data_IF_525127763330
#
_entry.id   IF_525127763330
#
_cell.length_a   1.000
_cell.length_b   1.000
_cell.length_c   1.000
_cell.angle_alpha   90.00
_cell.angle_beta   90.00
_cell.angle_gamma   90.00
#
_symmetry.space_group_name_H-M   'P 1'
#
loop_
_entity.id
_entity.type
_entity.pdbx_description
1 polymer ?
#
# COMPACT_ATOMS: atom_id res chain seq x y z
N UNK A 1 4.58 46.54 19.95
CA UNK A 1 4.96 45.35 19.33
C UNK A 1 6.12 44.31 20.11
N UNK A 2 5.52 43.54 20.74
CA UNK A 2 6.29 42.61 21.02
C UNK A 2 6.93 41.42 20.58
N UNK A 3 8.56 41.62 20.68
CA UNK A 3 9.02 40.29 19.88
C UNK A 3 9.17 38.63 20.00
N UNK A 4 8.05 38.83 21.05
CA UNK A 4 7.94 37.13 22.03
C UNK A 4 6.76 36.36 21.60
N UNK A 5 6.68 35.90 20.13
CA UNK A 5 5.84 35.09 20.31
C UNK A 5 6.90 34.10 20.14
N UNK A 6 7.18 33.38 21.10
CA UNK A 6 8.22 32.09 21.19
C UNK A 6 6.78 31.01 21.10
N UNK A 7 7.20 30.54 19.67
CA UNK A 7 6.18 29.43 19.84
C UNK A 7 6.62 28.19 19.94
N UNK A 8 5.92 27.66 21.03
CA UNK A 8 6.15 26.86 21.54
C UNK A 8 6.80 25.66 21.73
N UNK A 9 6.86 25.31 20.24
CA UNK A 9 7.56 24.31 19.43
C UNK A 9 9.21 24.71 19.95
N UNK A 10 9.37 25.89 19.59
CA UNK A 10 10.87 26.16 19.93
C UNK A 10 10.92 26.26 21.50
N UNK A 11 10.57 26.19 22.17
CA UNK A 11 10.95 25.89 23.66
C UNK A 11 10.53 24.40 24.01
N UNK A 12 10.17 23.93 22.93
CA UNK A 12 10.29 22.04 23.31
C UNK A 12 11.45 21.92 22.19
N UNK A 13 12.36 22.74 21.83
CA UNK A 13 13.69 22.50 21.07
C UNK A 13 13.48 21.60 19.78
N UNK A 14 12.40 21.87 19.26
CA UNK A 14 12.17 21.27 17.99
C UNK A 14 12.86 22.21 16.73
N UNK A 15 13.08 21.82 15.83
CA UNK A 15 13.86 22.39 14.46
C UNK A 15 12.58 22.58 13.64
N UNK A 16 12.11 24.10 13.17
CA UNK A 16 11.35 24.40 12.68
C UNK A 16 11.80 24.96 11.32
N UNK A 17 11.05 24.93 10.30
CA UNK A 17 10.98 24.97 9.10
C UNK A 17 9.39 25.50 8.56
N UNK A 18 9.83 26.51 7.74
CA UNK A 18 8.69 27.73 7.33
C UNK A 18 8.63 27.39 5.88
N UNK A 19 7.49 26.96 5.77
CA UNK A 19 7.13 27.65 4.29
C UNK A 19 6.21 29.29 4.42
N UNK A 20 6.59 29.94 3.37
CA UNK A 20 6.18 31.37 3.36
C UNK A 20 6.09 32.04 1.80
N UNK A 21 5.26 33.03 1.76
CA UNK A 21 5.48 34.07 0.06
C UNK A 21 6.45 34.89 0.74
N UNK A 22 7.01 35.17 2.04
CA UNK A 22 7.44 36.66 2.19
C UNK A 22 8.43 35.79 3.62
N UNK A 23 10.03 35.56 2.75
CA UNK A 23 10.92 35.73 3.50
C UNK A 23 11.69 36.18 4.68
N UNK A 24 10.77 37.53 4.50
CA UNK A 24 11.54 38.12 5.63
C UNK A 24 10.24 38.52 6.63
N UNK A 25 8.64 37.53 6.47
CA UNK A 25 7.83 37.33 7.65
C UNK A 25 8.06 37.36 9.20
N UNK A 26 7.32 37.98 9.83
CA UNK A 26 7.43 36.90 11.50
C UNK A 26 7.59 35.55 11.95
N UNK A 27 6.91 34.83 10.36
CA UNK A 27 7.22 33.46 10.70
C UNK A 27 8.62 32.90 10.26
N UNK A 28 9.05 33.46 9.06
CA UNK A 28 10.54 33.38 8.60
C UNK A 28 11.63 33.45 9.12
N UNK A 29 11.46 34.99 9.85
CA UNK A 29 12.36 35.37 10.73
C UNK A 29 12.37 34.45 12.21
N UNK A 30 11.41 33.55 12.42
CA UNK A 30 11.27 32.41 13.90
C UNK A 30 11.47 30.90 13.36
N UNK A 31 12.23 30.86 12.11
CA UNK A 31 12.29 29.32 11.64
C UNK A 31 13.72 29.55 11.45
N UNK A 32 14.41 27.79 11.55
CA UNK A 32 15.62 27.83 10.86
C UNK A 32 16.10 27.46 9.69
N UNK A 33 15.03 26.91 9.00
CA UNK A 33 15.27 27.25 7.31
C UNK A 33 13.67 27.90 7.10
N UNK A 34 13.72 28.67 5.83
CA UNK A 34 12.35 29.29 5.00
C UNK A 34 12.33 28.13 3.65
N UNK A 35 11.28 27.90 3.28
CA UNK A 35 10.77 27.41 1.76
C UNK A 35 10.07 28.72 1.62
N UNK A 36 10.97 29.55 0.50
CA UNK A 36 9.64 30.25 -0.08
C UNK A 36 8.77 30.33 -1.11
N UNK A 37 7.88 30.59 -0.92
CA UNK A 37 6.64 30.12 -2.30
C UNK A 37 7.27 30.87 -3.74
N UNK A 38 7.49 32.07 -3.53
CA UNK A 38 7.88 33.13 -4.63
C UNK A 38 6.83 33.65 -5.27
N UNK A 39 5.20 33.54 -5.03
CA UNK A 39 4.65 33.36 -5.61
C UNK A 39 3.76 35.45 -6.09
N UNK A 40 3.63 35.73 -6.80
CA UNK A 40 3.11 37.35 -6.91
C UNK A 40 2.08 37.46 -6.65
N UNK A 41 0.94 36.70 -6.62
CA UNK A 41 -0.33 36.85 -6.10
C UNK A 41 -1.65 35.69 -6.63
N UNK A 42 -2.80 35.78 -5.62
CA UNK A 42 -3.33 34.87 -6.17
C UNK A 42 -4.24 34.52 -7.26
N UNK A 43 -4.48 33.86 -7.83
CA UNK A 43 -5.59 33.66 -8.93
C UNK A 43 -6.89 33.84 -9.08
N UNK A 44 -7.25 34.12 -7.63
CA UNK A 44 -8.53 34.36 -7.45
C UNK A 44 -9.06 35.73 -7.71
N UNK A 45 -10.08 36.32 -8.63
CA UNK A 45 -10.39 36.96 -9.58
C UNK A 45 -10.35 38.59 -7.70
N UNK A 46 -11.16 38.01 -7.09
CA UNK A 46 -10.86 38.77 -5.73
C UNK A 46 -9.94 39.11 -4.37
N UNK A 47 -8.98 37.70 -4.81
CA UNK A 47 -7.90 37.50 -3.92
C UNK A 47 -8.10 37.06 -2.66
N UNK A 48 -9.48 37.39 -2.73
CA UNK A 48 -9.44 36.41 -1.04
C UNK A 48 -9.74 34.95 -0.80
N UNK A 49 -9.70 34.21 -1.71
CA UNK A 49 -9.53 32.74 -1.65
C UNK A 49 -8.21 32.49 -1.97
N UNK A 50 -7.72 31.47 -1.28
CA UNK A 50 -6.18 30.89 -1.25
C UNK A 50 -6.44 29.38 -2.52
N UNK A 51 -5.81 29.85 -3.41
CA UNK A 51 -5.18 29.63 -5.02
C UNK A 51 -4.15 29.03 -5.34
N UNK A 52 -3.26 30.30 -5.59
CA UNK A 52 -2.14 29.36 -6.01
C UNK A 52 -1.35 29.42 -4.59
N UNK A 53 -1.07 30.05 -3.53
CA UNK A 53 -0.99 29.68 -2.53
C UNK A 53 -0.62 28.13 -1.68
N UNK A 54 -2.25 27.77 -1.75
CA UNK A 54 -3.16 26.17 -1.56
C UNK A 54 -2.18 25.56 -2.50
N UNK A 55 -1.94 25.15 -3.93
CA UNK A 55 -1.47 24.47 -4.58
C UNK A 55 0.36 24.57 -4.91
N UNK A 56 0.76 25.43 -4.55
CA UNK A 56 2.08 25.62 -4.42
C UNK A 56 2.57 25.04 -3.17
N UNK A 57 1.70 25.34 -1.72
CA UNK A 57 1.85 24.81 -0.31
C UNK A 57 2.34 23.52 -0.35
N UNK A 58 0.71 22.97 -1.27
CA UNK A 58 0.94 21.39 -1.62
C UNK A 58 1.81 20.93 -2.34
N UNK A 59 2.10 20.87 -3.32
CA UNK A 59 3.62 21.20 -4.64
C UNK A 59 4.90 21.01 -3.61
N UNK A 60 5.17 21.96 -3.14
CA UNK A 60 6.31 21.73 -2.18
C UNK A 60 6.42 20.63 -0.90
N UNK A 61 5.02 20.75 -0.23
CA UNK A 61 4.78 19.59 0.58
C UNK A 61 4.92 17.91 0.17
N UNK A 62 4.91 17.51 -1.00
CA UNK A 62 4.85 16.52 -1.53
C UNK A 62 6.29 16.27 -2.09
N UNK A 63 6.77 17.47 -2.72
CA UNK A 63 8.39 17.50 -3.15
C UNK A 63 8.99 17.18 -1.76
N UNK A 64 9.06 17.90 -0.13
CA UNK A 64 9.75 17.58 0.45
C UNK A 64 9.01 16.45 1.07
N UNK A 65 8.08 15.78 0.81
CA UNK A 65 8.07 14.49 1.07
C UNK A 65 8.75 13.38 0.41
N UNK A 66 8.68 13.55 -0.92
CA UNK A 66 9.50 12.82 -1.79
C UNK A 66 10.92 12.68 -1.51
N UNK A 67 11.74 13.96 -1.66
CA UNK A 67 12.69 13.73 -0.82
C UNK A 67 13.23 13.58 0.18
N UNK A 68 12.42 13.10 1.51
CA UNK A 68 12.65 12.66 2.36
C UNK A 68 12.51 11.54 2.53
N UNK A 69 11.98 10.46 1.44
CA UNK A 69 11.52 8.99 1.09
C UNK A 69 12.96 8.73 0.13
N UNK A 70 13.49 9.89 -0.35
CA UNK A 70 15.36 9.16 -0.62
C UNK A 70 15.98 9.22 0.16
N UNK A 71 16.15 10.38 0.83
CA UNK A 71 17.08 10.51 1.54
C UNK A 71 17.29 9.51 3.18
N UNK A 72 15.73 9.14 3.10
CA UNK A 72 16.41 7.71 3.80
C UNK A 72 15.90 6.68 3.42
N UNK A 73 15.85 6.49 2.35
CA UNK A 73 16.07 5.27 1.55
C UNK A 73 15.18 4.69 1.83
N UNK A 74 13.55 5.28 2.25
CA UNK A 74 12.72 4.63 2.21
C UNK A 74 11.82 3.56 1.52
N UNK A 75 11.81 2.65 1.96
CA UNK A 75 11.33 1.20 1.18
C UNK A 75 9.90 0.73 1.54
N UNK A 76 9.35 -0.01 0.65
CA UNK A 76 8.11 -0.74 0.89
C UNK A 76 7.86 -1.17 1.77
N UNK A 77 9.08 -1.79 2.42
CA UNK A 77 8.55 -2.35 3.43
C UNK A 77 8.57 -1.74 4.89
N UNK A 78 9.27 -0.97 4.66
CA UNK A 78 9.44 0.54 5.82
C UNK A 78 7.64 1.16 6.09
N UNK A 79 7.33 1.21 4.93
CA UNK A 79 6.06 1.35 4.72
C UNK A 79 5.05 0.66 5.72
N UNK A 80 5.02 -0.82 4.95
CA UNK A 80 4.44 -1.85 5.88
C UNK A 80 4.54 -1.91 6.92
N UNK A 81 5.70 -1.93 7.85
CA UNK A 81 5.74 -1.72 9.21
C UNK A 81 5.45 -0.10 10.34
N UNK A 82 5.81 0.91 9.44
CA UNK A 82 4.93 1.94 10.22
C UNK A 82 3.46 2.37 9.87
N UNK A 83 2.98 1.48 8.90
CA UNK A 83 1.39 1.87 8.35
C UNK A 83 0.61 0.29 8.25
N UNK A 84 0.76 -0.21 9.30
CA UNK A 84 0.74 -2.09 8.84
C UNK A 84 -1.23 -2.60 9.25
N UNK A 85 -2.17 -0.95 9.71
CA UNK A 85 -3.07 -1.06 9.65
C UNK A 85 -4.09 -0.83 8.68
N UNK A 86 -3.18 -0.17 7.33
CA UNK A 86 -3.71 0.41 6.03
C UNK A 86 -3.77 -0.59 4.86
N UNK A 87 -4.54 -0.73 3.75
CA UNK A 87 -4.84 -1.84 3.03
C UNK A 87 -3.08 -2.02 1.95
N UNK A 88 -2.56 -0.89 1.92
CA UNK A 88 -1.45 -1.34 1.58
C UNK A 88 -0.67 -1.94 2.64
N UNK A 89 0.01 -1.46 3.57
CA UNK A 89 0.45 -2.00 4.97
C UNK A 89 0.04 -4.14 4.68
N UNK A 90 -1.02 -4.24 5.10
CA UNK A 90 -1.67 -5.47 4.45
C UNK A 90 -1.50 -5.92 3.44
N UNK A 91 -1.29 -5.15 2.00
CA UNK A 91 -0.70 -6.03 1.27
C UNK A 91 0.54 -6.46 1.13
N UNK A 92 1.41 -5.89 1.76
CA UNK A 92 2.98 -5.55 1.56
C UNK A 92 3.13 -6.85 2.90
N UNK A 93 2.88 -7.20 3.80
CA UNK A 93 2.70 -7.93 4.60
C UNK A 93 2.45 -9.11 4.79
N UNK A 94 1.66 -9.24 3.75
CA UNK A 94 0.82 -10.43 3.88
C UNK A 94 1.30 -11.00 2.96
N UNK A 95 1.88 -12.35 3.83
CA UNK A 95 2.36 -13.86 2.85
C UNK A 95 1.53 -14.59 2.44
N UNK A 96 1.86 -15.54 1.37
CA UNK A 96 1.03 -16.85 0.56
C UNK A 96 0.62 -17.50 1.78
N UNK A 97 1.11 -18.00 2.77
CA UNK A 97 1.08 -18.84 4.32
C UNK A 97 0.14 -18.06 4.87
N UNK A 98 -0.03 -16.75 5.01
CA UNK A 98 -1.35 -16.09 5.51
C UNK A 98 -2.65 -16.22 4.93
N UNK A 99 -2.74 -16.59 3.47
CA UNK A 99 -3.79 -16.75 2.90
C UNK A 99 -3.95 -18.47 2.08
N UNK A 100 -3.18 -19.06 2.60
CA UNK A 100 -3.15 -20.48 2.31
C UNK A 100 -4.57 -21.20 2.58
N UNK A 101 -4.79 -22.30 2.26
CA UNK A 101 -5.84 -23.31 2.90
C UNK A 101 -4.66 -24.61 3.41
N UNK A 102 -5.41 -24.82 4.36
CA UNK A 102 -4.59 -25.82 4.88
C UNK A 102 -4.78 -27.10 4.43
N UNK A 103 -6.80 -27.39 4.78
CA UNK A 103 -7.80 -28.13 4.37
C UNK A 103 -7.49 -28.32 2.93
N UNK A 104 -6.56 -29.31 2.17
CA UNK A 104 -6.83 -29.04 0.34
C UNK A 104 -7.43 -30.18 0.45
N UNK A 105 -8.21 -30.68 -0.31
CA UNK A 105 -8.98 -32.12 -0.85
C UNK A 105 -8.06 -32.94 -1.64
N UNK A 106 -7.69 -34.25 -1.26
CA UNK A 106 -6.46 -34.96 -2.50
C UNK A 106 -7.22 -35.91 -2.47
N UNK A 107 -6.56 -36.95 -3.01
CA UNK A 107 -6.36 -38.28 -4.00
C UNK A 107 -5.07 -38.40 -3.79
N UNK A 108 -5.52 -40.03 -4.15
CA UNK A 108 -4.03 -40.71 -4.64
C UNK A 108 -3.91 -40.81 -6.30
N UNK A 109 -3.10 -40.86 -6.77
CA UNK A 109 -2.54 -41.59 -8.07
C UNK A 109 -3.54 -42.44 -9.12
N UNK A 110 -3.86 -43.32 -7.74
CA UNK A 110 -4.73 -44.29 -8.97
C UNK A 110 -6.10 -44.13 -8.71
N UNK A 111 -6.68 -43.04 -7.91
CA UNK A 111 -7.96 -42.79 -7.11
C UNK A 111 -9.04 -42.93 -8.59
N UNK A 112 -9.94 -43.58 -8.37
CA UNK A 112 -10.76 -43.78 -9.54
C UNK A 112 -11.75 -42.28 -9.96
N UNK A 113 -12.39 -42.16 -10.87
CA UNK A 113 -12.92 -40.95 -11.68
C UNK A 113 -13.93 -40.23 -10.65
N UNK A 114 -14.84 -41.43 -9.76
CA UNK A 114 -15.99 -41.29 -9.17
C UNK A 114 -15.17 -40.67 -7.91
N UNK A 115 -14.24 -40.93 -7.40
CA UNK A 115 -13.34 -40.55 -5.87
C UNK A 115 -13.48 -39.13 -6.31
N UNK A 116 -12.88 -38.97 -7.69
CA UNK A 116 -12.10 -37.38 -7.82
C UNK A 116 -13.21 -36.73 -8.07
N UNK A 117 -14.55 -36.47 -8.97
CA UNK A 117 -15.48 -36.09 -8.74
C UNK A 117 -16.05 -35.72 -7.13
N UNK A 118 -16.30 -36.79 -6.41
CA UNK A 118 -16.57 -36.83 -5.25
C UNK A 118 -16.08 -35.97 -4.22
N UNK A 119 -14.43 -36.26 -4.33
CA UNK A 119 -13.69 -34.87 -3.40
C UNK A 119 -13.54 -33.48 -4.40
N UNK A 120 -13.60 -33.33 -5.06
CA UNK A 120 -13.92 -32.18 -6.01
C UNK A 120 -14.91 -31.38 -5.07
N UNK A 121 -16.19 -32.25 -5.34
CA UNK A 121 -17.49 -31.70 -5.00
C UNK A 121 -17.59 -31.55 -3.39
N UNK A 122 -17.46 -32.41 -2.94
CA UNK A 122 -17.37 -32.17 -1.12
C UNK A 122 -16.30 -31.10 -0.55
N UNK A 123 -15.09 -30.97 -1.26
CA UNK A 123 -14.04 -30.13 -0.68
C UNK A 123 -14.35 -28.55 -1.44
N UNK A 124 -15.26 -28.13 -2.22
CA UNK A 124 -16.21 -26.84 -2.40
C UNK A 124 -14.71 -25.93 -2.73
N UNK A 125 -13.78 -26.60 -3.36
CA UNK A 125 -12.26 -25.59 -4.17
C UNK A 125 -12.21 -25.88 -5.41
N UNK A 126 -13.09 -26.19 -6.39
CA UNK A 126 -12.98 -26.35 -7.50
C UNK A 126 -12.17 -27.18 -8.34
N UNK A 127 -10.97 -27.66 -7.23
CA UNK A 127 -9.78 -28.67 -7.52
C UNK A 127 -9.68 -29.81 -6.16
N UNK A 128 -8.88 -30.92 -6.87
CA UNK A 128 -8.71 -31.60 -5.75
C UNK A 128 -6.76 -31.76 -6.47
N UNK A 129 -5.97 -32.16 -5.37
CA UNK A 129 -4.36 -32.10 -5.22
C UNK A 129 -4.66 -34.17 -5.56
N UNK A 130 -3.48 -34.22 -5.95
CA UNK A 130 -3.52 -35.92 -6.70
C UNK A 130 -1.80 -35.89 -5.92
N UNK A 131 -1.92 -36.91 -5.07
CA UNK A 131 -0.80 -37.56 -3.82
C UNK A 131 0.11 -38.48 -4.82
N UNK A 132 0.93 -38.65 -4.73
CA UNK A 132 2.00 -39.81 -5.00
C UNK A 132 2.17 -40.87 -3.51
N UNK A 133 2.41 -42.36 -3.83
CA UNK A 133 2.54 -42.78 -2.51
C UNK A 133 3.56 -42.81 -1.43
N UNK A 134 4.38 -41.81 -1.69
CA UNK A 134 4.99 -40.74 -0.59
C UNK A 134 4.68 -39.74 0.25
N UNK A 135 2.99 -39.18 0.07
CA UNK A 135 2.46 -38.17 -0.16
C UNK A 135 3.16 -37.03 -0.39
N UNK A 136 3.46 -36.84 -1.20
CA UNK A 136 4.01 -35.76 -2.63
C UNK A 136 3.27 -35.45 -3.49
N UNK A 137 3.24 -34.12 -3.85
CA UNK A 137 1.83 -33.50 -4.84
C UNK A 137 2.37 -34.05 -6.31
N UNK A 138 1.62 -34.47 -7.03
CA UNK A 138 1.85 -35.34 -7.77
C UNK A 138 1.19 -34.45 -9.18
N UNK A 139 0.31 -33.91 -8.71
CA UNK A 139 -0.82 -32.78 -9.56
C UNK A 139 -1.47 -32.32 -9.22
N UNK A 140 -3.05 -31.63 -9.82
CA UNK A 140 -4.13 -31.34 -9.70
C UNK A 140 -4.80 -31.52 -10.98
N UNK A 141 -6.21 -31.71 -10.31
CA UNK A 141 -7.58 -32.07 -10.99
C UNK A 141 -8.45 -31.17 -10.77
N UNK A 142 -9.08 -29.95 -11.83
CA UNK A 142 -10.03 -28.96 -11.39
C UNK A 142 -11.45 -29.46 -12.28
N UNK A 143 -12.39 -28.97 -11.41
CA UNK A 143 -13.80 -28.80 -12.18
C UNK A 143 -13.80 -28.45 -14.13
N UNK A 144 -12.58 -27.59 -14.62
CA UNK A 144 -12.38 -27.33 -16.05
C UNK A 144 -12.48 -28.55 -16.47
N UNK A 145 -11.02 -29.36 -16.04
CA UNK A 145 -11.00 -30.53 -16.81
C UNK A 145 -11.40 -31.35 -16.18
N UNK A 146 -12.29 -31.80 -15.35
CA UNK A 146 -13.46 -32.67 -15.91
C UNK A 146 -14.42 -32.38 -16.72
N UNK A 147 -15.03 -30.94 -16.91
CA UNK A 147 -16.28 -30.55 -17.90
C UNK A 147 -15.76 -30.84 -19.20
N UNK A 148 -14.16 -30.17 -19.24
CA UNK A 148 -13.37 -30.41 -21.14
C UNK A 148 -13.30 -31.74 -21.25
N UNK A 149 -12.88 -32.70 -20.09
CA UNK A 149 -13.28 -34.64 -20.24
C UNK A 149 -14.48 -34.84 -20.86
N UNK A 150 -15.31 -34.38 -19.87
CA UNK A 150 -16.61 -35.24 -20.16
C UNK A 150 -17.25 -34.28 -21.77
N UNK A 151 -16.98 -33.23 -21.99
CA UNK A 151 -17.80 -32.60 -23.40
C UNK A 151 -16.72 -33.25 -24.72
N UNK A 152 -15.56 -34.18 -24.82
CA UNK A 152 -14.60 -34.51 -25.63
C UNK A 152 -15.02 -35.97 -26.19
N UNK A 153 -16.25 -36.41 -24.78
CA UNK A 153 -16.46 -38.04 -25.15
C UNK A 153 -17.69 -38.13 -24.71
N UNK A 154 -18.86 -37.20 -25.07
CA UNK A 154 -19.98 -37.19 -25.32
C UNK A 154 -20.57 -36.64 -26.67
N UNK A 155 -19.48 -35.93 -26.88
CA UNK A 155 -19.55 -35.27 -29.20
C UNK A 155 -18.30 -35.86 -29.75
#
# INVERSE_FOLDING_TARGET
>A
MNPQASSSLKNFGNRIIAITNNGNSTLAKNADAVLELHMANETCPNNLAPTTSTTLTMAIGDALAIAMIHQRKFMPNDFARYHPGGSLGRRLLTRVADVMLHDVPAVQLDASFKTVIQRITSGCQGMVMVEDAEGGLAGIITDGDLRRFMEKRIL
#
